data_IF_727071176814
#
_entry.id   IF_727071176814
#
_cell.length_a   1.000
_cell.length_b   1.000
_cell.length_c   1.000
_cell.angle_alpha   90.00
_cell.angle_beta   90.00
_cell.angle_gamma   90.00
#
_symmetry.space_group_name_H-M   'P 1'
#
loop_
_entity.id
_entity.type
_entity.pdbx_description
1 polymer ?
#
# COMPACT_ATOMS: atom_id res chain seq x y z
N UNK A 1 -6.73 45.35 14.77
CA UNK A 1 -7.47 44.69 13.56
C UNK A 1 -6.65 43.45 13.45
N UNK A 2 -7.20 42.04 14.01
CA UNK A 2 -6.41 40.92 14.05
C UNK A 2 -5.64 40.18 13.29
N UNK A 3 -4.49 39.83 12.80
CA UNK A 3 -3.45 39.99 11.09
C UNK A 3 -3.63 38.57 11.10
N UNK A 4 -4.27 37.46 11.96
CA UNK A 4 -5.14 35.74 11.44
C UNK A 4 -6.42 36.28 10.23
N UNK A 5 -6.61 37.47 9.98
CA UNK A 5 -8.03 37.21 9.18
C UNK A 5 -7.57 37.58 7.70
N UNK A 6 -6.22 37.96 7.27
CA UNK A 6 -5.99 38.39 6.38
C UNK A 6 -5.76 36.91 5.23
N UNK A 7 -5.23 35.46 5.56
CA UNK A 7 -5.00 34.51 4.36
C UNK A 7 -6.32 33.45 4.39
N UNK A 8 -6.96 33.37 5.74
CA UNK A 8 -8.40 32.68 5.34
C UNK A 8 -9.18 33.53 4.71
N UNK A 9 -9.22 34.83 4.76
CA UNK A 9 -10.28 35.34 3.99
C UNK A 9 -10.29 35.79 2.42
N UNK A 10 -8.76 35.60 1.91
CA UNK A 10 -8.48 35.23 0.83
C UNK A 10 -8.48 34.15 -0.03
N UNK A 11 -8.16 33.05 0.71
CA UNK A 11 -8.49 31.49 0.26
C UNK A 11 -10.32 31.53 -0.10
N UNK A 12 -10.90 32.37 0.82
CA UNK A 12 -12.09 32.34 1.23
C UNK A 12 -12.93 32.74 -0.24
N UNK A 13 -12.46 34.19 -0.95
CA UNK A 13 -12.75 34.71 -1.69
C UNK A 13 -12.70 34.36 -3.06
N UNK A 14 -11.67 33.40 -2.93
CA UNK A 14 -11.09 32.67 -3.89
C UNK A 14 -10.62 30.96 -4.20
N UNK A 15 -11.55 30.35 -3.65
CA UNK A 15 -11.61 29.01 -3.36
C UNK A 15 -10.78 28.11 -4.49
N UNK A 16 -9.70 27.41 -4.15
CA UNK A 16 -8.87 26.40 -5.13
C UNK A 16 -10.10 25.36 -5.85
N UNK A 17 -10.45 25.06 -6.70
CA UNK A 17 -11.22 23.79 -7.67
C UNK A 17 -10.86 22.29 -6.74
N UNK A 18 -9.56 22.32 -6.22
CA UNK A 18 -9.44 21.68 -5.63
C UNK A 18 -9.54 21.25 -3.94
N UNK A 19 -10.13 22.43 -3.49
CA UNK A 19 -10.14 22.86 -2.21
C UNK A 19 -11.16 21.69 -1.67
N UNK A 20 -12.24 21.00 -1.95
CA UNK A 20 -12.95 20.34 -1.61
C UNK A 20 -13.01 18.88 -1.94
N UNK A 21 -11.70 18.83 -2.40
CA UNK A 21 -11.06 17.20 -2.45
C UNK A 21 -10.84 16.66 -0.80
N UNK A 22 -11.57 15.27 -0.51
CA UNK A 22 -10.94 14.94 0.52
C UNK A 22 -9.79 14.37 0.41
N UNK A 23 -9.44 14.65 2.14
CA UNK A 23 -8.27 13.77 2.59
C UNK A 23 -8.28 12.77 3.04
N UNK A 24 -7.48 11.81 1.83
CA UNK A 24 -7.63 10.73 1.59
C UNK A 24 -6.75 10.13 3.49
N UNK A 25 -7.63 8.75 3.49
CA UNK A 25 -6.08 7.89 4.08
C UNK A 25 -5.58 6.89 3.61
N UNK A 26 -4.74 7.14 4.30
CA UNK A 26 -2.72 6.44 3.97
C UNK A 26 -3.63 4.69 4.06
N UNK A 27 -3.24 3.91 3.11
CA UNK A 27 -3.46 2.77 3.36
C UNK A 27 -2.42 2.20 3.98
N UNK A 28 -1.94 2.17 5.78
CA UNK A 28 -1.15 1.98 6.42
C UNK A 28 -0.83 0.13 6.34
N UNK A 29 -2.11 -0.16 6.03
CA UNK A 29 -2.29 -2.00 6.30
C UNK A 29 -1.38 -2.36 5.33
N UNK A 30 -1.19 -1.68 3.91
CA UNK A 30 -0.27 -2.16 2.39
C UNK A 30 1.07 -2.41 3.26
N UNK A 31 1.70 -1.65 3.65
CA UNK A 31 2.97 -1.47 4.35
C UNK A 31 2.99 -2.55 5.04
N UNK A 32 2.41 -3.05 6.49
CA UNK A 32 2.61 -3.57 7.81
C UNK A 32 2.43 -4.70 7.34
N UNK A 33 1.28 -5.43 6.21
CA UNK A 33 1.22 -6.79 5.98
C UNK A 33 1.68 -7.65 4.51
N UNK A 34 2.30 -6.65 4.06
CA UNK A 34 3.26 -7.06 2.79
C UNK A 34 4.27 -6.04 2.55
N UNK A 35 5.00 -5.81 3.47
CA UNK A 35 6.73 -4.92 3.89
C UNK A 35 7.85 -5.97 3.16
N UNK A 36 7.45 -6.93 3.08
CA UNK A 36 8.29 -8.35 2.45
C UNK A 36 8.26 -8.47 1.20
N UNK A 37 7.50 -7.44 0.17
CA UNK A 37 7.28 -7.86 -0.95
C UNK A 37 7.85 -6.08 -1.55
N UNK A 38 8.51 -5.21 -0.71
CA UNK A 38 9.11 -4.05 -0.70
C UNK A 38 10.47 -4.74 -1.76
N UNK A 39 10.74 -4.04 -2.71
CA UNK A 39 11.80 -4.48 -3.72
C UNK A 39 12.57 -2.72 -3.24
N UNK A 40 12.28 -1.84 -3.08
CA UNK A 40 12.95 -0.52 -3.06
C UNK A 40 12.18 0.12 -1.65
N UNK A 41 13.24 0.87 -1.02
CA UNK A 41 12.97 1.98 0.20
C UNK A 41 14.18 3.06 0.43
N UNK A 42 13.26 4.01 -0.38
CA UNK A 42 13.89 5.37 -0.06
C UNK A 42 13.57 6.22 0.75
N UNK A 43 14.77 6.69 1.56
CA UNK A 43 14.36 7.83 2.22
C UNK A 43 15.32 9.18 1.86
N UNK A 44 14.93 10.16 2.25
CA UNK A 44 15.76 11.36 2.62
C UNK A 44 15.13 12.07 3.84
N UNK A 45 16.07 13.04 4.40
CA UNK A 45 15.89 13.89 5.67
C UNK A 45 15.17 15.46 5.03
N UNK A 46 16.18 15.90 4.01
CA UNK A 46 16.32 17.21 3.14
C UNK A 46 15.24 17.18 1.52
N UNK A 47 14.35 15.99 1.18
CA UNK A 47 13.60 16.13 -0.04
C UNK A 47 12.42 17.35 -0.03
N UNK A 48 12.47 17.03 -1.84
CA UNK A 48 11.49 18.11 -1.91
C UNK A 48 9.97 17.90 -2.46
N UNK A 49 9.01 18.51 -1.86
CA UNK A 49 7.55 17.12 -2.13
C UNK A 49 6.36 18.30 -2.81
N UNK A 50 5.89 17.80 -4.39
CA UNK A 50 5.05 18.43 -4.74
C UNK A 50 3.78 18.83 -3.74
N UNK A 51 3.34 20.05 -3.04
CA UNK A 51 2.07 20.06 -1.83
C UNK A 51 0.89 19.65 -2.56
N UNK A 52 0.66 19.50 -3.42
CA UNK A 52 -0.72 19.07 -4.68
C UNK A 52 -0.72 17.68 -5.10
N UNK A 53 0.44 16.75 -5.00
CA UNK A 53 0.53 15.35 -4.70
C UNK A 53 0.19 15.07 -3.39
N UNK A 54 0.04 15.38 -2.12
CA UNK A 54 0.01 14.88 -1.04
C UNK A 54 -1.59 14.80 -1.32
N UNK A 55 -1.89 13.52 -0.54
CA UNK A 55 -3.56 12.86 -0.59
C UNK A 55 -4.13 12.87 0.23
N UNK A 56 -3.04 12.63 1.47
CA UNK A 56 -3.71 12.08 2.91
C UNK A 56 -3.42 12.14 3.75
N UNK A 57 -3.29 11.31 4.97
CA UNK A 57 -2.51 11.28 6.34
C UNK A 57 -2.87 10.14 6.72
N UNK A 58 -2.04 9.63 7.65
CA UNK A 58 -2.56 9.03 8.79
C UNK A 58 -3.41 9.38 10.14
N UNK A 59 -3.46 10.56 10.43
CA UNK A 59 -3.94 11.21 11.18
C UNK A 59 -5.82 10.83 10.89
N UNK A 60 -6.20 9.82 11.48
CA UNK A 60 -7.37 9.41 11.80
C UNK A 60 -8.88 10.99 12.33
N UNK A 61 -8.55 11.28 12.79
CA UNK A 61 -9.42 13.31 13.13
C UNK A 61 -9.59 13.74 11.80
N UNK A 62 -8.60 13.83 10.42
CA UNK A 62 -8.40 14.16 9.74
C UNK A 62 -9.16 13.48 8.12
N UNK A 63 -8.98 12.50 8.52
CA UNK A 63 -9.13 12.21 7.35
C UNK A 63 -10.96 12.09 6.98
N UNK A 64 -11.49 12.24 5.88
CA UNK A 64 -12.70 12.31 5.59
C UNK A 64 -12.76 13.70 5.61
N UNK A 65 -12.17 14.89 5.78
CA UNK A 65 -12.43 16.21 5.69
C UNK A 65 -12.42 16.74 4.26
N UNK A 66 -12.56 17.71 3.70
CA UNK A 66 -12.04 18.13 2.81
C UNK A 66 -10.83 19.48 2.98
N UNK A 67 -9.64 19.68 2.34
CA UNK A 67 -9.23 20.52 2.75
C UNK A 67 -9.56 22.11 3.08
N UNK A 68 -10.19 22.14 2.47
CA UNK A 68 -11.23 23.67 3.11
C UNK A 68 -11.62 23.51 4.54
N UNK A 69 -12.49 21.72 5.01
CA UNK A 69 -12.77 22.28 5.70
C UNK A 69 -11.61 21.80 6.94
N UNK A 70 -10.76 21.53 7.17
CA UNK A 70 -9.42 20.69 7.48
C UNK A 70 -9.42 22.52 7.88
N UNK A 71 -9.04 23.50 6.94
CA UNK A 71 -8.17 24.61 7.01
C UNK A 71 -8.76 25.63 8.15
N UNK A 72 -10.70 25.52 7.89
CA UNK A 72 -11.47 25.71 8.96
C UNK A 72 -11.47 25.07 10.19
N UNK A 73 -11.63 23.78 10.50
CA UNK A 73 -11.67 23.17 11.59
C UNK A 73 -10.33 22.08 12.23
N UNK A 74 -9.62 22.46 11.72
CA UNK A 74 -8.36 21.57 12.24
C UNK A 74 -7.93 21.73 13.36
N UNK A 75 -7.72 20.92 14.40
CA UNK A 75 -7.10 21.51 15.63
C UNK A 75 -5.93 22.25 15.39
N UNK A 76 -5.91 23.77 16.11
CA UNK A 76 -5.01 24.27 16.43
C UNK A 76 -4.57 24.88 15.12
N UNK A 77 -5.21 24.89 13.79
CA UNK A 77 -5.20 25.77 12.48
C UNK A 77 -4.98 27.40 12.58
N UNK A 78 -5.60 27.47 13.79
CA UNK A 78 -5.51 28.92 14.13
C UNK A 78 -4.38 29.49 14.65
N UNK A 79 -3.46 28.64 15.37
CA UNK A 79 -2.32 28.82 15.66
C UNK A 79 -0.98 28.98 14.71
N UNK A 80 -1.60 27.59 14.15
CA UNK A 80 -0.70 27.70 12.70
C UNK A 80 -0.88 28.56 11.33
N UNK A 81 -1.91 29.61 11.60
CA UNK A 81 -2.05 30.19 9.96
C UNK A 81 -1.27 31.68 11.04
N UNK A 82 -1.34 31.86 12.45
CA UNK A 82 -0.69 32.62 12.46
C UNK A 82 0.89 32.87 12.64
N UNK A 83 1.02 31.52 12.49
CA UNK A 83 2.20 30.92 12.39
C UNK A 83 2.91 31.34 10.88
N UNK A 84 2.35 31.12 10.10
CA UNK A 84 2.55 31.60 8.42
C UNK A 84 2.79 32.13 8.45
N UNK A 85 1.81 33.19 9.07
CA UNK A 85 1.65 35.06 8.60
C UNK A 85 2.91 35.38 9.08
N UNK A 86 3.43 34.99 10.55
CA UNK A 86 4.49 35.74 10.81
C UNK A 86 5.91 34.91 10.35
N UNK A 87 5.89 34.16 10.09
CA UNK A 87 6.97 32.44 9.45
C UNK A 87 6.74 32.35 8.07
N UNK A 88 7.17 33.04 7.13
CA UNK A 88 6.47 32.39 5.57
C UNK A 88 7.73 31.77 4.92
N UNK A 89 8.91 32.06 5.62
CA UNK A 89 10.65 31.62 4.87
C UNK A 89 10.50 29.86 5.65
N UNK A 90 9.78 29.67 6.79
CA UNK A 90 9.51 28.20 6.62
C UNK A 90 8.80 27.83 5.66
N UNK A 91 8.33 28.20 4.93
CA UNK A 91 7.41 27.78 3.71
C UNK A 91 8.37 27.70 2.34
N UNK A 92 8.95 29.22 2.42
CA UNK A 92 9.80 29.01 0.98
C UNK A 92 10.72 28.71 0.92
N UNK A 93 11.63 28.73 2.34
CA UNK A 93 12.38 28.04 2.78
C UNK A 93 13.03 27.13 2.29
N UNK A 94 14.55 26.51 1.48
CA UNK A 94 15.07 25.28 1.44
C UNK A 94 15.52 24.04 2.59
N UNK A 95 16.24 24.45 3.69
CA UNK A 95 16.23 24.63 5.03
C UNK A 95 15.23 23.22 5.23
N UNK A 96 16.12 22.27 5.63
CA UNK A 96 15.64 21.02 6.80
C UNK A 96 14.26 21.84 7.64
N UNK A 97 13.06 21.50 7.16
CA UNK A 97 12.35 21.93 8.13
C UNK A 97 11.96 21.58 9.85
N UNK A 98 12.36 22.73 10.58
CA UNK A 98 12.06 22.88 12.01
C UNK A 98 10.85 23.60 12.51
N UNK A 99 9.61 23.02 12.98
CA UNK A 99 9.48 21.44 13.35
C UNK A 99 9.86 20.47 11.50
N UNK A 100 9.75 19.05 11.83
CA UNK A 100 10.06 18.37 10.56
C UNK A 100 8.48 17.57 10.13
N UNK A 101 8.19 17.49 8.76
CA UNK A 101 8.00 17.28 8.21
C UNK A 101 7.67 15.66 7.74
N UNK A 102 6.87 14.66 7.88
CA UNK A 102 7.32 13.70 7.23
C UNK A 102 6.25 12.45 6.25
N UNK A 103 6.40 12.37 5.18
CA UNK A 103 5.67 11.69 4.19
C UNK A 103 5.87 10.54 3.77
N UNK A 104 4.88 9.51 3.29
CA UNK A 104 4.85 8.38 2.57
C UNK A 104 4.33 8.18 1.44
N UNK A 105 5.05 7.87 0.48
CA UNK A 105 4.35 7.23 -0.94
C UNK A 105 5.13 5.70 -1.19
N UNK A 106 3.91 5.00 -1.58
CA UNK A 106 3.59 3.66 -2.64
C UNK A 106 4.02 3.39 -3.82
N UNK A 107 3.89 5.10 -4.51
CA UNK A 107 4.32 4.86 -5.94
C UNK A 107 4.77 6.27 -6.30
N UNK A 108 5.45 6.82 -5.53
CA UNK A 108 6.21 7.68 -5.82
C UNK A 108 5.42 9.24 -6.11
N UNK A 109 4.52 8.80 -6.04
CA UNK A 109 3.41 10.37 -7.35
C UNK A 109 2.06 10.72 -5.74
N UNK A 110 1.74 9.82 -5.16
CA UNK A 110 1.13 10.02 -3.99
C UNK A 110 1.43 9.86 -2.91
N UNK A 111 1.68 11.24 -2.02
CA UNK A 111 2.33 11.18 -0.73
C UNK A 111 1.00 11.63 0.55
N UNK A 112 1.39 10.95 1.60
CA UNK A 112 0.65 10.70 3.05
C UNK A 112 1.88 11.19 3.72
N UNK A 113 0.71 12.04 5.05
CA UNK A 113 1.52 12.73 5.97
C UNK A 113 1.51 11.56 6.64
N UNK A 114 2.74 11.07 7.36
CA UNK A 114 2.92 9.94 8.46
C UNK A 114 2.94 10.02 9.57
N UNK A 115 3.34 11.43 10.14
CA UNK A 115 3.66 11.54 11.29
C UNK A 115 3.25 12.92 12.07
N UNK A 116 3.82 14.24 11.59
CA UNK A 116 3.83 15.10 11.55
C UNK A 116 3.84 16.02 10.56
N UNK A 117 3.02 17.44 10.33
CA UNK A 117 2.99 18.25 9.09
C UNK A 117 1.52 18.46 8.39
N UNK A 118 0.55 17.96 9.52
CA UNK A 118 -0.89 17.86 8.93
C UNK A 118 -1.11 19.49 8.42
N UNK A 119 -1.40 20.42 9.37
CA UNK A 119 -1.78 21.92 9.27
C UNK A 119 -0.89 22.40 8.34
N UNK A 120 0.78 22.19 8.33
CA UNK A 120 1.64 23.18 7.51
C UNK A 120 1.41 22.48 6.36
N UNK A 121 0.83 21.09 6.15
CA UNK A 121 0.89 20.30 4.48
C UNK A 121 -0.27 21.27 3.61
N UNK A 122 -1.32 21.58 5.00
CA UNK A 122 -2.93 22.06 4.11
C UNK A 122 -2.39 23.79 3.64
N UNK A 123 -1.56 24.31 4.87
CA UNK A 123 -1.50 25.76 4.58
C UNK A 123 -0.13 25.82 3.36
N UNK A 124 0.37 25.36 3.52
CA UNK A 124 1.33 25.02 1.88
C UNK A 124 0.51 24.66 0.80
N UNK A 125 -0.44 23.99 0.82
CA UNK A 125 -1.14 23.54 -0.81
C UNK A 125 -1.94 25.24 -1.07
N UNK A 126 -2.60 25.67 0.17
CA UNK A 126 -3.27 26.95 -0.11
C UNK A 126 -2.32 28.03 -0.27
N UNK A 127 -0.85 28.48 0.26
CA UNK A 127 -0.25 28.98 0.12
C UNK A 127 0.44 29.01 -1.23
N UNK A 128 1.09 28.00 -1.57
CA UNK A 128 1.82 27.82 -2.71
C UNK A 128 1.05 27.71 -4.09
N UNK A 129 -1.04 27.59 -4.34
CA UNK A 129 -1.57 28.02 -5.16
C UNK A 129 -1.76 29.42 -5.52
N UNK A 130 -1.82 30.37 -4.07
CA UNK A 130 -2.25 31.56 -4.05
C UNK A 130 -0.45 32.11 -4.97
N UNK A 131 0.85 31.21 -4.36
CA UNK A 131 1.89 32.16 -4.96
C UNK A 131 2.42 31.73 -6.61
N UNK A 132 1.19 30.79 -7.17
CA UNK A 132 1.93 29.88 -8.69
C UNK A 132 2.79 28.61 -8.30
N UNK A 133 3.03 28.44 -6.82
CA UNK A 133 4.29 27.61 -6.81
C UNK A 133 4.10 26.30 -6.11
N UNK A 134 4.90 25.15 -6.18
CA UNK A 134 4.35 23.67 -6.22
C UNK A 134 5.13 22.80 -5.32
N UNK A 135 6.38 23.30 -5.44
CA UNK A 135 7.47 22.19 -4.67
C UNK A 135 7.70 22.73 -3.06
N UNK A 136 7.53 22.15 -1.78
CA UNK A 136 8.07 22.73 -0.22
C UNK A 136 9.24 22.13 -0.41
N UNK A 137 10.01 22.57 0.25
CA UNK A 137 11.57 21.78 0.59
C UNK A 137 12.05 21.62 2.01
N UNK A 138 13.11 20.52 2.17
CA UNK A 138 14.01 20.10 3.55
C UNK A 138 12.69 19.53 4.18
N UNK A 139 12.04 18.40 3.35
CA UNK A 139 10.86 17.80 4.18
C UNK A 139 11.56 15.84 4.07
N UNK A 140 10.83 15.50 4.88
CA UNK A 140 11.45 14.14 5.20
C UNK A 140 10.44 12.89 4.17
N UNK A 141 10.83 12.57 3.14
CA UNK A 141 10.51 11.45 2.57
C UNK A 141 10.90 10.57 2.42
N UNK A 142 9.82 9.35 2.67
CA UNK A 142 10.11 7.80 2.42
C UNK A 142 9.23 7.16 1.58
N UNK A 143 9.99 6.46 0.19
CA UNK A 143 9.05 5.48 -0.76
C UNK A 143 9.41 4.62 -0.76
N UNK A 144 8.28 3.79 -0.53
CA UNK A 144 8.44 2.23 -0.19
C UNK A 144 8.19 1.77 -1.81
N UNK A 145 8.68 0.93 -2.78
CA UNK A 145 8.37 0.69 -4.13
C UNK A 145 8.23 -1.05 -3.75
N UNK A 146 6.74 -1.41 -4.41
CA UNK A 146 6.89 -3.28 -4.26
C UNK A 146 6.74 -3.45 -5.07
N UNK A 147 7.32 -5.13 -5.24
CA UNK A 147 6.81 -5.54 -6.68
C UNK A 147 5.43 -6.37 -6.55
N UNK A 148 4.68 -5.27 -6.94
CA UNK A 148 3.27 -5.65 -7.41
C UNK A 148 2.79 -6.80 -7.73
N UNK A 149 4.15 -7.10 -9.10
CA UNK A 149 3.44 -8.34 -9.58
C UNK A 149 3.43 -9.64 -8.74
N UNK A 150 4.89 -9.79 -7.96
CA UNK A 150 5.23 -10.65 -7.35
C UNK A 150 3.66 -11.01 -5.77
N UNK A 151 3.38 -10.00 -5.52
CA UNK A 151 2.53 -9.34 -4.29
C UNK A 151 0.72 -9.84 -4.82
N UNK A 152 0.85 -9.41 -6.21
CA UNK A 152 -0.66 -10.37 -6.95
C UNK A 152 -0.52 -11.31 -6.92
N UNK A 153 0.60 -12.16 -7.56
CA UNK A 153 0.47 -13.63 -7.57
C UNK A 153 0.44 -14.64 -6.39
N UNK A 154 1.27 -14.00 -5.33
CA UNK A 154 1.05 -14.46 -3.71
C UNK A 154 0.15 -14.29 -2.98
N UNK A 155 -0.88 -13.11 -3.69
CA UNK A 155 -2.23 -13.12 -2.94
C UNK A 155 -3.37 -13.80 -3.87
N UNK A 156 -2.87 -14.23 -5.41
CA UNK A 156 -4.09 -15.16 -5.52
C UNK A 156 -3.62 -16.58 -5.12
N UNK A 157 -2.44 -17.28 -5.09
CA UNK A 157 -1.88 -17.99 -4.04
C UNK A 157 -1.95 -18.24 -2.91
N UNK A 158 -2.72 -17.33 -2.01
CA UNK A 158 -3.09 -17.38 -0.92
C UNK A 158 -4.60 -17.65 -0.99
N UNK A 159 -5.48 -17.52 -1.77
CA UNK A 159 -7.20 -17.98 -2.37
C UNK A 159 -6.85 -19.09 -2.82
N UNK A 160 -6.16 -20.12 -3.97
CA UNK A 160 -6.00 -21.20 -4.09
C UNK A 160 -5.85 -21.90 -2.86
N UNK A 161 -4.63 -21.57 -2.07
CA UNK A 161 -4.16 -22.30 -0.83
C UNK A 161 -6.01 -22.83 -0.17
N UNK A 162 -6.59 -21.77 0.13
CA UNK A 162 -7.75 -21.90 1.08
C UNK A 162 -8.77 -23.03 -0.08
N UNK A 163 -8.77 -22.95 -1.04
CA UNK A 163 -9.59 -23.92 -1.96
C UNK A 163 -9.00 -25.25 -1.94
N UNK A 164 -7.44 -25.42 -2.20
CA UNK A 164 -6.98 -26.49 -2.14
C UNK A 164 -7.15 -27.21 -0.64
N UNK A 165 -7.41 -26.33 1.07
CA UNK A 165 -7.62 -26.84 1.98
C UNK A 165 -8.91 -27.92 1.91
N UNK A 166 -9.99 -26.95 1.40
CA UNK A 166 -10.95 -28.08 0.75
C UNK A 166 -11.08 -29.11 0.07
N UNK A 167 -10.15 -29.30 -0.96
CA UNK A 167 -9.80 -30.40 -1.06
C UNK A 167 -9.22 -31.30 -0.82
N UNK A 168 -8.95 -31.34 0.55
CA UNK A 168 -7.82 -32.19 1.57
C UNK A 168 -6.36 -31.70 1.47
N UNK A 169 -5.77 -30.83 0.73
CA UNK A 169 -4.51 -30.40 0.47
C UNK A 169 -3.96 -28.85 1.24
N UNK A 170 -3.26 -28.77 2.81
CA UNK A 170 -2.80 -28.36 2.92
C UNK A 170 -1.23 -27.98 2.50
N UNK A 171 -1.54 -26.18 2.39
CA UNK A 171 0.09 -25.54 2.12
C UNK A 171 0.40 -24.49 3.32
N UNK A 172 1.75 -24.06 3.20
CA UNK A 172 1.97 -23.42 3.89
C UNK A 172 2.79 -22.32 3.29
N UNK A 173 2.60 -21.08 3.22
CA UNK A 173 3.56 -19.86 2.26
C UNK A 173 4.48 -19.19 3.66
N UNK A 174 5.67 -19.32 3.20
CA UNK A 174 6.77 -18.37 4.04
C UNK A 174 6.92 -17.37 3.08
N UNK A 175 7.01 -16.21 3.43
CA UNK A 175 7.41 -15.25 3.32
C UNK A 175 9.05 -14.45 3.72
N UNK A 176 9.91 -14.53 2.06
CA UNK A 176 11.37 -14.30 2.72
C UNK A 176 11.84 -12.58 1.63
N UNK A 177 12.36 -12.15 2.15
CA UNK A 177 12.88 -11.16 1.55
C UNK A 177 14.61 -10.39 1.75
N UNK A 178 15.04 -10.81 0.64
CA UNK A 178 16.95 -10.42 1.13
C UNK A 178 17.29 -9.48 0.83
N UNK A 179 18.19 -8.59 1.67
CA UNK A 179 18.75 -7.47 1.36
C UNK A 179 19.98 -7.76 0.57
N UNK A 180 19.86 -6.91 -0.85
CA UNK A 180 20.66 -6.73 -2.15
C UNK A 180 21.62 -5.68 -2.19
N UNK A 181 21.33 -4.66 -1.18
CA UNK A 181 22.22 -3.92 -1.39
C UNK A 181 21.82 -2.56 -1.10
N UNK A 182 22.42 -1.55 -0.36
CA UNK A 182 22.60 -0.23 -0.26
C UNK A 182 23.15 1.10 -1.10
N UNK A 183 22.95 1.88 -0.67
CA UNK A 183 23.29 3.47 -1.50
C UNK A 183 22.84 4.27 -0.50
N UNK A 184 23.57 5.01 0.49
CA UNK A 184 23.99 6.07 1.10
C UNK A 184 24.92 6.84 1.10
N UNK A 185 24.42 8.67 1.45
CA UNK A 185 25.70 8.84 2.32
C UNK A 185 24.66 9.82 3.55
N UNK A 186 25.06 10.91 4.70
CA UNK A 186 24.53 11.77 4.78
C UNK A 186 23.21 11.95 4.73
N UNK A 187 21.95 11.67 4.84
CA UNK A 187 20.72 12.56 4.68
C UNK A 187 19.58 11.65 4.06
N UNK A 188 20.35 10.82 3.19
CA UNK A 188 19.56 10.22 2.16
C UNK A 188 20.06 8.69 2.23
N UNK A 189 19.01 7.42 2.03
CA UNK A 189 19.60 6.08 1.29
C UNK A 189 18.83 5.71 0.91
N UNK A 190 19.05 4.64 -0.07
CA UNK A 190 18.23 3.80 -0.70
C UNK A 190 18.82 2.20 -0.27
N UNK A 191 17.65 1.78 -0.29
CA UNK A 191 17.64 -0.30 0.32
C UNK A 191 17.04 -0.72 -0.68
N UNK A 192 17.63 -1.69 -1.22
CA UNK A 192 17.58 -2.58 -1.88
C UNK A 192 16.69 -4.26 -1.80
N UNK A 193 16.21 -4.68 -2.17
CA UNK A 193 15.39 -5.89 -1.71
C UNK A 193 15.05 -6.97 -2.48
N UNK A 194 15.40 -8.33 -2.25
CA UNK A 194 14.62 -9.56 -3.57
C UNK A 194 13.53 -9.55 -2.46
N UNK A 195 12.75 -9.64 -2.75
CA UNK A 195 11.16 -10.48 -2.25
C UNK A 195 10.73 -11.77 -2.75
N UNK A 196 10.69 -12.41 -2.08
CA UNK A 196 9.89 -13.99 -2.85
C UNK A 196 9.12 -14.97 -1.37
N UNK A 197 8.88 -15.82 -2.27
CA UNK A 197 8.21 -16.67 -0.95
C UNK A 197 8.01 -18.03 -1.40
N UNK A 198 8.00 -18.75 -0.52
CA UNK A 198 8.15 -20.20 -0.38
C UNK A 198 6.72 -21.10 -0.30
N UNK A 199 6.18 -21.98 -1.05
CA UNK A 199 4.73 -22.53 -0.84
C UNK A 199 5.38 -24.32 -0.07
N UNK A 200 4.92 -24.82 1.26
CA UNK A 200 5.08 -25.98 1.37
C UNK A 200 3.91 -27.06 1.44
N UNK A 201 3.91 -28.14 0.85
CA UNK A 201 2.66 -28.86 1.39
C UNK A 201 3.29 -29.46 3.06
N UNK A 202 2.09 -29.61 3.71
CA UNK A 202 2.38 -29.77 4.81
C UNK A 202 1.42 -31.03 5.39
N UNK A 203 0.57 -30.78 4.67
CA UNK A 203 -0.45 -32.69 4.96
C UNK A 203 -1.34 -32.87 3.92
N UNK A 204 -2.14 -33.57 3.55
CA UNK A 204 -3.25 -34.32 2.34
C UNK A 204 -3.74 -35.71 2.92
N UNK A 205 -4.91 -35.78 2.75
CA UNK A 205 -5.93 -36.95 2.52
C UNK A 205 -5.14 -38.16 1.85
N UNK A 206 -5.16 -39.48 2.32
CA UNK A 206 -4.86 -40.43 2.01
C UNK A 206 -6.04 -40.70 1.31
N UNK A 207 -5.90 -41.21 -0.38
CA UNK A 207 -6.93 -41.41 -1.18
C UNK A 207 -6.97 -40.54 -2.61
N UNK A 208 -6.15 -39.77 -2.48
CA UNK A 208 -6.29 -39.00 -3.99
C UNK A 208 -5.42 -39.29 -5.01
N UNK A 209 -4.84 -38.38 -5.91
CA UNK A 209 -3.77 -38.61 -6.63
C UNK A 209 -2.54 -38.18 -5.70
N UNK A 210 -1.11 -38.60 -5.95
CA UNK A 210 -0.14 -38.48 -5.53
C UNK A 210 0.34 -37.31 -5.79
N UNK A 211 0.56 -35.82 -5.38
CA UNK A 211 1.61 -34.95 -5.28
C UNK A 211 2.41 -35.04 -5.95
N UNK A 212 2.87 -34.28 -6.92
CA UNK A 212 4.06 -34.39 -7.78
C UNK A 212 5.42 -33.67 -6.52
N UNK A 213 6.31 -34.62 -6.52
CA UNK A 213 7.62 -33.91 -5.75
C UNK A 213 7.78 -32.90 -5.90
N UNK A 214 8.14 -32.68 -7.27
CA UNK A 214 8.83 -30.78 -7.53
C UNK A 214 7.42 -29.95 -7.33
N UNK A 215 6.18 -30.40 -6.59
CA UNK A 215 5.17 -29.24 -6.15
C UNK A 215 5.15 -29.37 -4.47
N UNK A 216 5.87 -30.06 -4.34
CA UNK A 216 6.08 -30.27 -2.51
C UNK A 216 6.08 -28.81 -1.53
N UNK A 217 7.69 -28.21 -2.80
CA UNK A 217 7.65 -27.32 -2.16
C UNK A 217 8.41 -26.28 -3.42
N UNK A 218 8.15 -25.43 -3.52
CA UNK A 218 8.21 -24.26 -4.24
C UNK A 218 8.85 -22.78 -3.86
N UNK A 219 9.91 -22.15 -4.32
CA UNK A 219 10.56 -20.91 -3.55
C UNK A 219 10.12 -19.96 -4.95
N UNK A 220 9.24 -18.97 -5.04
CA UNK A 220 9.09 -18.34 -6.15
C UNK A 220 9.77 -17.01 -6.03
N UNK A 221 10.46 -16.53 -6.70
CA UNK A 221 10.85 -15.07 -6.93
C UNK A 221 10.77 -14.39 -7.95
N UNK A 222 10.00 -14.63 -8.91
CA UNK A 222 9.36 -13.94 -10.19
C UNK A 222 8.47 -14.09 -10.48
N UNK A 223 7.46 -13.27 -10.36
CA UNK A 223 5.60 -13.43 -10.71
C UNK A 223 5.49 -14.68 -11.74
N UNK A 224 6.57 -14.70 -12.58
CA UNK A 224 6.06 -15.85 -14.05
C UNK A 224 6.29 -16.85 -13.38
N UNK A 225 7.48 -17.39 -12.46
CA UNK A 225 7.06 -19.08 -11.50
C UNK A 225 5.59 -19.23 -11.16
N UNK A 226 5.06 -17.97 -9.98
CA UNK A 226 4.60 -17.70 -9.25
C UNK A 226 3.07 -18.20 -10.21
N UNK A 227 2.80 -17.44 -10.93
CA UNK A 227 1.93 -17.82 -12.09
C UNK A 227 1.93 -19.07 -12.86
N UNK A 228 2.83 -19.99 -12.85
CA UNK A 228 2.99 -21.12 -13.68
C UNK A 228 2.51 -22.18 -12.48
N UNK A 229 3.50 -21.76 -11.30
CA UNK A 229 2.60 -22.47 -9.92
C UNK A 229 1.20 -22.40 -9.26
N UNK A 230 0.74 -20.97 -9.79
CA UNK A 230 -0.31 -21.43 -9.89
C UNK A 230 -1.44 -21.99 -10.49
N UNK A 231 -1.24 -21.96 -12.09
CA UNK A 231 -2.15 -23.05 -12.96
C UNK A 231 -1.53 -24.82 -12.40
N UNK A 232 -0.73 -24.86 -12.30
CA UNK A 232 -0.52 -26.00 -11.35
C UNK A 232 -0.86 -26.36 -10.26
N UNK A 233 -1.63 -25.56 -9.30
CA UNK A 233 -2.32 -25.65 -7.74
C UNK A 233 -3.73 -26.19 -8.75
N UNK A 234 -4.03 -25.35 -9.45
CA UNK A 234 -5.48 -25.04 -9.76
C UNK A 234 -5.88 -26.71 -10.82
N UNK A 235 -4.94 -27.30 -11.49
CA UNK A 235 -4.96 -28.20 -12.01
C UNK A 235 -5.02 -29.80 -11.07
N UNK A 236 -4.19 -29.53 -10.14
CA UNK A 236 -4.06 -30.63 -9.66
C UNK A 236 -5.36 -30.42 -8.55
N UNK A 237 -5.89 -29.48 -7.89
CA UNK A 237 -7.16 -29.79 -7.37
C UNK A 237 -8.37 -30.05 -8.21
N UNK A 238 -8.57 -29.56 -9.36
CA UNK A 238 -9.57 -30.35 -10.55
C UNK A 238 -9.13 -31.92 -10.24
N UNK A 239 -7.97 -32.48 -10.38
CA UNK A 239 -7.95 -33.62 -10.41
C UNK A 239 -8.18 -34.80 -8.69
N UNK A 240 -7.87 -34.02 -7.66
CA UNK A 240 -8.33 -34.40 -6.42
C UNK A 240 -9.96 -34.36 -6.38
N UNK A 241 -10.63 -33.59 -6.76
CA UNK A 241 -12.19 -33.25 -7.14
C UNK A 241 -12.31 -34.37 -8.10
N UNK A 242 -13.01 -35.92 -7.34
CA UNK A 242 -13.33 -36.95 -7.94
C UNK A 242 -14.75 -36.24 -8.39
N UNK A 243 -14.94 -36.43 -10.01
CA UNK A 243 -16.34 -35.98 -10.19
C UNK A 243 -17.34 -37.54 -9.35
N UNK A 244 -18.29 -36.26 -9.02
CA UNK A 244 -19.30 -37.37 -8.60
C UNK A 244 -19.88 -37.89 -9.66
N UNK A 245 -19.26 -39.43 -9.64
CA UNK A 245 -19.64 -40.19 -11.11
C UNK A 245 -20.78 -40.83 -10.44
N UNK A 246 -22.09 -40.29 -10.96
CA UNK A 246 -23.61 -40.66 -10.89
C UNK A 246 -23.58 -42.04 -10.50
N UNK A 247 -23.91 -42.65 -9.55
CA UNK A 247 -23.61 -44.00 -9.53
C UNK A 247 -24.57 -44.88 -10.13
N UNK A 248 -24.46 -45.59 -11.06
CA UNK A 248 -25.03 -46.62 -11.42
C UNK A 248 -26.49 -47.24 -10.80
N UNK A 249 -27.26 -46.67 -10.34
CA UNK A 249 -28.98 -46.68 -9.58
C UNK A 249 -29.74 -47.10 -10.80
N UNK A 250 -29.50 -46.47 -11.57
CA UNK A 250 -30.43 -46.53 -12.79
C UNK A 250 -30.72 -47.70 -13.65
N UNK A 251 -29.43 -48.26 -13.47
CA UNK A 251 -28.77 -49.76 -14.17
C UNK A 251 -29.14 -50.58 -13.05
N UNK A 252 -29.01 -50.84 -12.19
CA UNK A 252 -29.42 -51.57 -11.10
C UNK A 252 -30.82 -52.23 -10.72
N UNK A 253 -31.97 -50.89 -11.34
CA UNK A 253 -33.35 -51.04 -11.44
C UNK A 253 -33.58 -52.07 -12.67
N UNK A 254 -33.18 -51.60 -13.86
CA UNK A 254 -33.37 -52.10 -15.35
C UNK A 254 -32.70 -53.59 -15.44
N UNK A 255 -32.24 -54.17 -14.24
CA UNK A 255 -31.58 -56.35 -14.10
C UNK A 255 -32.18 -56.83 -13.07
N UNK A 256 -33.68 -56.26 -12.44
CA UNK A 256 -34.28 -56.82 -11.50
C UNK A 256 -36.01 -57.25 -11.97
N UNK A 257 -35.88 -56.87 -13.30
CA UNK A 257 -37.50 -57.18 -14.15
C UNK A 257 -37.42 -58.13 -15.14
N UNK A 258 -35.85 -58.89 -14.96
CA UNK A 258 -36.27 -60.19 -16.09
C UNK A 258 -36.00 -61.47 -15.74
N UNK A 259 -36.92 -62.15 -14.80
CA UNK A 259 -37.43 -63.41 -14.61
C UNK A 259 -39.21 -63.63 -14.25
#
# INVERSE_FOLDING_TARGET
MSITRDFLKRVDEAPPAWSDNIIAERNINKYQKYSQFVRRAYWTDCGSINVFCIRGTDHTDYQGLTWREFLHRGRRMDINIRLLETNLSYYLGTEVKKPAMHYVSYNGLDWYVSSDGNHRSCLARFLFYEKGLTYLHGVSLHHYEFDDALLSVYTALQAERLCQQQAGLYWEIDLHSETTGREDTPGWKVDHFSPGFTLRLVGGLQGGDPVPDSLRRVTVRQADEGRVLFQQLQSLRQRQIKPVTGGNWLNRWFRRGAK
#
